data_IF_602758206264
#
_entry.id   IF_602758206264
#
_cell.length_a   1.000
_cell.length_b   1.000
_cell.length_c   1.000
_cell.angle_alpha   90.00
_cell.angle_beta   90.00
_cell.angle_gamma   90.00
#
_symmetry.space_group_name_H-M   'P 1'
#
loop_
_entity.id
_entity.type
_entity.pdbx_description
1 polymer ?
#
# COMPACT_ATOMS: atom_id res chain seq x y z
N UNK A 1 12.30 19.47 12.45
CA UNK A 1 11.31 18.79 12.58
C UNK A 1 10.53 20.12 12.95
N UNK A 2 9.74 20.88 11.98
CA UNK A 2 8.91 21.49 12.22
C UNK A 2 7.46 21.30 13.05
N UNK A 3 7.37 21.80 14.59
CA UNK A 3 6.19 21.27 15.01
C UNK A 3 5.10 22.32 14.54
N UNK A 4 3.95 21.63 14.51
CA UNK A 4 2.78 21.70 13.83
C UNK A 4 2.31 22.69 14.68
N UNK A 5 1.90 24.13 14.51
CA UNK A 5 1.23 24.89 15.58
C UNK A 5 -0.50 24.46 15.55
N UNK A 6 -0.59 24.20 16.92
CA UNK A 6 -2.01 23.98 16.89
C UNK A 6 -3.10 25.54 17.10
N UNK A 7 -3.46 25.17 15.97
CA UNK A 7 -4.36 26.38 15.92
C UNK A 7 -5.47 26.42 17.59
N UNK A 8 -5.32 27.92 18.17
CA UNK A 8 -6.56 27.81 19.95
C UNK A 8 -7.75 27.53 19.31
N UNK A 9 -8.25 26.68 19.53
CA UNK A 9 -9.93 26.13 19.56
C UNK A 9 -11.00 27.24 19.42
N UNK A 10 -11.60 27.54 18.69
CA UNK A 10 -12.77 28.44 18.59
C UNK A 10 -13.69 28.36 19.27
N UNK A 11 -14.24 29.40 19.86
CA UNK A 11 -15.52 29.73 21.07
C UNK A 11 -16.43 28.67 20.62
N UNK A 12 -16.85 28.66 19.07
CA UNK A 12 -18.33 27.50 18.91
C UNK A 12 -17.54 25.87 19.14
N UNK A 13 -15.97 25.95 19.34
CA UNK A 13 -15.63 24.56 19.44
C UNK A 13 -15.22 24.40 21.07
N UNK A 14 -15.09 25.09 21.51
CA UNK A 14 -15.26 25.51 23.41
C UNK A 14 -16.87 24.60 23.84
N UNK A 15 -17.41 25.92 23.34
CA UNK A 15 -18.94 25.44 23.99
C UNK A 15 -20.09 24.29 22.92
N UNK A 16 -18.86 24.00 22.34
CA UNK A 16 -19.70 22.51 21.61
C UNK A 16 -19.05 21.22 21.95
N UNK A 17 -18.09 21.27 22.46
CA UNK A 17 -16.99 20.06 23.26
C UNK A 17 -17.91 19.25 24.07
N UNK A 18 -18.42 20.04 24.55
CA UNK A 18 -19.44 19.34 25.82
C UNK A 18 -20.05 18.34 25.32
N UNK A 19 -21.21 18.32 24.12
CA UNK A 19 -22.11 17.88 23.47
C UNK A 19 -21.69 16.97 22.69
N UNK A 20 -20.20 16.92 22.22
CA UNK A 20 -19.13 15.73 21.61
C UNK A 20 -19.12 14.88 22.22
N UNK A 21 -18.62 15.19 23.49
CA UNK A 21 -18.57 14.47 24.73
C UNK A 21 -19.56 13.15 25.04
N UNK A 22 -20.41 14.26 25.71
CA UNK A 22 -21.81 13.50 25.85
C UNK A 22 -22.43 12.60 24.83
N UNK A 23 -22.38 12.97 23.47
CA UNK A 23 -22.85 11.78 22.18
C UNK A 23 -21.98 10.55 22.31
N UNK A 24 -20.45 11.29 22.39
CA UNK A 24 -19.83 10.09 22.53
C UNK A 24 -19.89 8.83 23.49
N UNK A 25 -20.13 9.57 24.86
CA UNK A 25 -20.59 8.86 26.34
C UNK A 25 -21.55 7.70 26.10
N UNK A 26 -22.63 8.51 25.11
CA UNK A 26 -23.63 7.69 25.23
C UNK A 26 -24.09 6.70 24.05
N UNK A 27 -22.86 7.06 23.20
CA UNK A 27 -22.64 5.90 21.94
C UNK A 27 -21.86 4.78 22.97
N UNK A 28 -20.79 5.07 23.58
CA UNK A 28 -20.27 4.11 24.10
C UNK A 28 -21.06 3.17 25.29
N UNK A 29 -22.31 3.62 25.87
CA UNK A 29 -23.52 2.98 26.76
C UNK A 29 -24.31 2.39 26.11
N UNK A 30 -24.52 2.78 24.80
CA UNK A 30 -25.28 1.76 23.92
C UNK A 30 -24.61 0.99 23.52
N UNK A 31 -23.15 0.41 22.95
CA UNK A 31 -22.53 -0.54 22.76
C UNK A 31 -22.16 -1.37 23.81
N UNK A 32 -22.13 -0.80 24.88
CA UNK A 32 -21.80 -1.81 25.96
C UNK A 32 -22.65 -2.93 26.24
N UNK A 33 -22.56 -4.35 26.34
CA UNK A 33 -23.56 -5.25 26.40
C UNK A 33 -23.90 -5.27 27.92
N UNK A 34 -25.05 -4.90 27.73
CA UNK A 34 -26.06 -4.82 29.20
C UNK A 34 -25.99 -6.35 29.91
N UNK A 35 -25.87 -7.71 29.45
CA UNK A 35 -26.04 -8.80 29.84
C UNK A 35 -24.84 -10.07 29.15
N UNK A 36 -24.35 -11.00 29.85
CA UNK A 36 -23.26 -11.72 29.00
C UNK A 36 -23.82 -12.97 29.75
N UNK A 37 -25.13 -13.55 28.62
CA UNK A 37 -25.62 -14.66 28.72
C UNK A 37 -24.61 -16.00 28.66
N UNK A 38 -24.53 -17.04 29.14
CA UNK A 38 -23.64 -17.95 29.17
C UNK A 38 -23.93 -19.40 28.21
N UNK A 39 -24.20 -19.67 27.14
CA UNK A 39 -24.37 -21.00 26.53
C UNK A 39 -23.53 -22.00 27.49
N UNK A 40 -24.17 -22.69 27.70
CA UNK A 40 -23.72 -24.38 27.46
C UNK A 40 -22.94 -25.17 26.75
N UNK A 41 -24.07 -25.21 26.12
CA UNK A 41 -23.76 -26.16 24.16
C UNK A 41 -22.94 -25.33 23.59
N UNK A 42 -22.83 -24.16 23.63
CA UNK A 42 -21.45 -23.48 22.85
C UNK A 42 -20.21 -24.02 23.33
N UNK A 43 -20.59 -23.25 25.28
CA UNK A 43 -19.24 -23.72 25.69
C UNK A 43 -18.84 -25.05 25.55
N UNK A 44 -19.27 -26.19 25.56
CA UNK A 44 -18.94 -27.60 25.31
C UNK A 44 -18.39 -27.59 23.96
N UNK A 45 -18.47 -26.90 22.63
CA UNK A 45 -18.29 -26.94 21.35
C UNK A 45 -17.18 -26.00 21.76
N UNK A 46 -17.19 -25.35 22.46
CA UNK A 46 -15.60 -24.64 22.59
C UNK A 46 -14.64 -25.72 23.07
N UNK A 47 -14.86 -26.06 23.93
CA UNK A 47 -13.78 -26.81 25.22
C UNK A 47 -13.38 -27.91 23.98
N UNK A 48 -14.68 -28.62 23.04
CA UNK A 48 -14.13 -30.25 22.40
C UNK A 48 -13.64 -29.68 20.82
N UNK A 49 -14.05 -28.89 20.22
CA UNK A 49 -13.88 -28.44 18.89
C UNK A 49 -12.59 -27.53 18.74
N UNK A 50 -11.14 -27.53 19.00
CA UNK A 50 -9.92 -27.02 19.03
C UNK A 50 -9.49 -27.51 17.62
N UNK A 51 -9.97 -28.46 17.14
CA UNK A 51 -9.42 -28.33 15.66
C UNK A 51 -10.10 -26.97 14.82
N UNK A 52 -11.54 -27.30 15.16
CA UNK A 52 -12.23 -26.43 14.04
C UNK A 52 -11.75 -24.97 14.29
N UNK A 53 -11.82 -24.50 15.64
CA UNK A 53 -10.85 -23.29 15.79
C UNK A 53 -9.66 -22.79 15.36
N UNK A 54 -8.53 -24.30 15.66
CA UNK A 54 -7.47 -23.62 14.76
C UNK A 54 -7.61 -23.87 13.21
N UNK A 55 -8.49 -24.33 12.43
CA UNK A 55 -9.26 -24.43 11.09
C UNK A 55 -9.80 -22.73 11.21
N UNK A 56 -10.70 -22.34 11.70
CA UNK A 56 -11.22 -21.23 11.69
C UNK A 56 -10.11 -20.00 12.19
N UNK A 57 -9.32 -19.87 13.09
CA UNK A 57 -8.46 -19.13 13.44
C UNK A 57 -7.80 -18.64 11.85
N UNK A 58 -6.98 -19.89 11.25
CA UNK A 58 -6.16 -19.92 10.21
C UNK A 58 -7.45 -19.38 9.35
N UNK A 59 -8.35 -19.61 8.52
CA UNK A 59 -8.93 -18.73 7.77
C UNK A 59 -9.32 -17.36 7.81
N UNK A 60 -10.03 -16.92 9.44
CA UNK A 60 -9.78 -15.54 9.41
C UNK A 60 -8.57 -14.78 8.96
N UNK A 61 -7.37 -14.81 9.45
CA UNK A 61 -6.11 -14.48 9.46
C UNK A 61 -6.05 -14.65 7.58
N UNK A 62 -6.02 -15.37 6.82
CA UNK A 62 -6.08 -15.82 5.17
C UNK A 62 -7.18 -14.64 4.86
N UNK A 63 -8.53 -14.68 5.31
CA UNK A 63 -9.31 -13.67 4.99
C UNK A 63 -8.93 -12.02 5.60
N UNK A 64 -8.69 -11.74 6.36
CA UNK A 64 -8.00 -10.50 7.01
C UNK A 64 -7.12 -9.95 5.74
N UNK A 65 -6.17 -10.74 5.48
CA UNK A 65 -5.10 -10.43 4.77
C UNK A 65 -5.57 -10.04 3.09
N UNK A 66 -6.49 -11.03 2.37
CA UNK A 66 -7.13 -11.02 1.39
C UNK A 66 -7.80 -9.62 1.31
N UNK A 67 -8.76 -9.34 2.37
CA UNK A 67 -9.49 -8.06 2.35
C UNK A 67 -8.21 -6.71 2.17
N UNK A 68 -7.25 -6.68 2.96
CA UNK A 68 -6.13 -5.99 3.11
C UNK A 68 -6.20 -5.50 1.58
N UNK A 69 -5.08 -6.66 1.04
CA UNK A 69 -4.76 -6.87 -0.27
C UNK A 69 -6.06 -6.17 -1.17
N UNK A 70 -7.15 -6.34 -0.93
CA UNK A 70 -8.13 -5.83 -1.80
C UNK A 70 -8.05 -4.28 -1.98
N UNK A 71 -7.94 -3.94 -0.12
CA UNK A 71 -8.11 -2.52 -0.20
C UNK A 71 -6.94 -1.32 -0.58
N UNK A 72 -5.70 -2.38 -0.72
CA UNK A 72 -4.65 -1.89 -0.88
C UNK A 72 -4.85 -1.71 -2.59
N UNK A 73 -5.03 -2.85 -2.93
CA UNK A 73 -5.33 -2.83 -4.63
C UNK A 73 -6.09 -1.52 -4.87
N UNK A 74 -7.30 -1.03 -4.11
CA UNK A 74 -8.38 -0.42 -4.42
C UNK A 74 -7.36 0.97 -4.60
N UNK A 75 -6.06 1.71 -2.99
CA UNK A 75 -6.24 2.72 -2.63
C UNK A 75 -4.92 2.95 -3.71
N UNK A 76 -4.02 1.84 -4.23
CA UNK A 76 -2.85 1.82 -5.30
C UNK A 76 -3.64 2.37 -6.81
N UNK A 77 -4.59 2.13 -6.96
CA UNK A 77 -5.77 1.85 -8.32
C UNK A 77 -6.26 3.74 -8.54
N UNK A 78 -6.54 4.54 -6.74
CA UNK A 78 -7.08 5.70 -6.98
C UNK A 78 -5.93 6.73 -6.95
N UNK A 79 -4.87 5.90 -6.44
CA UNK A 79 -3.36 7.14 -6.35
C UNK A 79 -2.93 7.08 -7.74
N UNK A 80 -3.03 5.84 -8.03
CA UNK A 80 -2.22 6.11 -9.74
C UNK A 80 -3.19 6.74 -10.52
N UNK A 81 -4.56 6.83 -10.65
CA UNK A 81 -5.66 7.71 -11.04
C UNK A 81 -5.40 9.39 -10.75
N UNK A 82 -5.69 9.57 -9.50
CA UNK A 82 -5.37 11.07 -9.20
C UNK A 82 -4.12 11.67 -9.65
N UNK A 83 -2.72 10.97 -9.66
CA UNK A 83 -1.23 11.44 -10.68
C UNK A 83 -1.81 11.33 -11.78
N UNK A 84 -2.23 10.22 -12.55
CA UNK A 84 -2.27 10.54 -13.56
C UNK A 84 -3.30 11.81 -14.37
N UNK A 85 -4.74 12.43 -13.54
CA UNK A 85 -5.19 13.40 -13.14
C UNK A 85 -4.17 14.73 -12.96
N UNK A 86 -3.63 14.64 -12.49
CA UNK A 86 -2.26 15.73 -11.77
C UNK A 86 -1.56 16.48 -12.88
N UNK A 87 -0.79 14.89 -13.52
CA UNK A 87 -0.19 15.23 -14.48
C UNK A 87 -0.87 15.78 -15.87
N UNK A 88 -2.21 15.28 -16.34
CA UNK A 88 -2.58 15.35 -17.06
C UNK A 88 -3.08 17.27 -16.81
N UNK A 89 -3.60 17.40 -15.61
CA UNK A 89 -3.81 19.31 -15.59
C UNK A 89 -2.83 19.90 -15.33
N UNK A 90 -1.27 19.55 -15.37
CA UNK A 90 -0.15 20.19 -15.44
C UNK A 90 0.20 20.31 -16.79
N UNK A 91 -0.01 19.17 -17.78
CA UNK A 91 0.76 19.37 -19.43
C UNK A 91 -0.68 20.10 -19.43
N UNK A 92 -1.81 20.71 -19.58
CA UNK A 92 -3.06 21.33 -19.72
C UNK A 92 -2.18 22.80 -19.75
N UNK A 93 -2.37 23.09 -18.10
CA UNK A 93 -1.60 24.01 -17.78
C UNK A 93 -0.58 24.77 -18.54
N UNK A 94 1.08 23.62 -19.05
CA UNK A 94 1.87 23.76 -19.13
C UNK A 94 1.76 24.13 -21.15
N UNK A 95 0.75 23.41 -21.70
CA UNK A 95 0.52 23.93 -23.29
C UNK A 95 -0.54 25.32 -23.07
N UNK A 96 -1.32 25.30 -22.31
CA UNK A 96 -1.69 26.55 -22.29
C UNK A 96 -0.59 27.91 -21.85
N UNK A 97 0.09 28.04 -21.25
CA UNK A 97 1.87 28.81 -20.30
C UNK A 97 2.51 28.98 -22.00
N UNK A 98 2.39 27.80 -22.94
CA UNK A 98 3.18 27.95 -23.93
C UNK A 98 1.80 28.79 -25.28
N UNK A 99 1.58 27.92 -25.13
CA UNK A 99 -0.04 28.92 -26.22
C UNK A 99 -0.29 30.54 -25.93
N UNK A 100 -0.04 30.84 -24.66
CA UNK A 100 -0.21 32.30 -24.54
C UNK A 100 0.68 32.75 -24.57
N UNK A 101 2.14 32.37 -24.43
CA UNK A 101 3.29 32.58 -24.62
C UNK A 101 3.51 33.07 -26.29
N UNK A 102 3.44 32.11 -26.44
CA UNK A 102 3.95 32.06 -28.43
C UNK A 102 2.31 32.66 -29.04
N UNK A 103 1.76 33.41 -28.39
CA UNK A 103 0.90 34.88 -29.25
C UNK A 103 1.46 35.74 -29.22
N UNK A 104 2.72 36.55 -29.07
CA UNK A 104 3.74 37.39 -29.76
C UNK A 104 4.98 36.74 -29.70
N UNK A 105 5.42 37.05 -31.20
CA UNK A 105 6.70 36.98 -31.89
C UNK A 105 7.47 35.66 -31.43
N UNK A 106 7.85 34.67 -32.35
CA UNK A 106 9.09 33.99 -33.13
C UNK A 106 8.74 32.49 -33.36
N UNK A 107 8.47 32.63 -34.55
CA UNK A 107 9.04 31.08 -35.07
C UNK A 107 10.10 30.79 -35.19
N UNK A 108 10.07 30.09 -33.93
CA UNK A 108 10.97 29.07 -33.57
C UNK A 108 10.62 27.62 -34.21
N UNK A 109 11.77 27.47 -35.13
CA UNK A 109 12.28 26.50 -35.94
C UNK A 109 11.79 25.26 -35.13
N UNK A 110 11.12 23.99 -35.13
CA UNK A 110 10.92 22.95 -34.79
C UNK A 110 12.54 22.26 -34.84
N UNK A 111 13.77 22.08 -34.52
CA UNK A 111 14.91 21.78 -34.39
C UNK A 111 14.38 20.17 -34.07
N UNK A 112 14.49 18.86 -35.17
CA UNK A 112 14.00 17.66 -34.75
C UNK A 112 15.20 17.59 -33.51
N UNK A 113 14.60 16.37 -32.64
CA UNK A 113 15.13 15.89 -31.52
C UNK A 113 16.61 14.69 -31.96
N UNK A 114 17.71 14.91 -31.52
CA UNK A 114 18.82 14.25 -32.45
C UNK A 114 18.37 12.95 -32.16
N UNK A 115 18.53 11.85 -32.94
CA UNK A 115 18.10 10.63 -32.72
C UNK A 115 19.51 10.58 -31.93
N UNK A 116 19.32 10.44 -31.08
CA UNK A 116 20.49 9.44 -30.25
C UNK A 116 20.32 8.11 -30.82
N UNK A 117 21.64 7.58 -31.46
CA UNK A 117 22.07 6.32 -32.44
C UNK A 117 21.99 5.59 -30.71
N UNK A 118 21.54 4.32 -30.62
CA UNK A 118 21.30 3.42 -29.58
C UNK A 118 22.65 2.93 -29.37
N UNK A 119 23.68 3.72 -28.78
CA UNK A 119 24.95 2.27 -28.09
C UNK A 119 24.29 1.14 -27.98
N UNK A 120 24.60 0.37 -28.82
CA UNK A 120 24.15 -1.23 -28.01
C UNK A 120 25.34 -1.23 -26.68
N UNK A 121 25.04 -0.91 -25.47
CA UNK A 121 25.18 -1.50 -24.48
C UNK A 121 25.51 -3.43 -24.52
N UNK A 122 26.59 -3.58 -24.93
CA UNK A 122 27.33 -4.96 -24.65
C UNK A 122 26.56 -5.69 -23.29
N UNK A 123 25.13 -6.20 -23.44
CA UNK A 123 24.40 -6.91 -22.16
C UNK A 123 25.57 -8.19 -22.26
N UNK A 124 26.46 -7.88 -21.11
CA UNK A 124 27.15 -9.25 -19.93
C UNK A 124 25.92 -10.09 -19.76
N UNK A 125 25.77 -11.01 -20.51
CA UNK A 125 25.05 -12.68 -20.14
C UNK A 125 25.39 -12.76 -18.88
N UNK A 126 24.69 -11.95 -17.72
CA UNK A 126 24.82 -12.70 -16.87
C UNK A 126 23.97 -14.24 -16.91
N UNK A 127 24.99 -14.87 -16.50
CA UNK A 127 24.63 -16.70 -16.49
C UNK A 127 23.69 -17.23 -15.33
N UNK A 128 21.87 -17.41 -16.39
CA UNK A 128 21.62 -17.61 -15.41
C UNK A 128 21.92 -18.60 -14.01
N UNK A 129 21.59 -18.41 -12.48
CA UNK A 129 22.15 -19.01 -11.44
C UNK A 129 21.63 -20.75 -11.59
N UNK A 130 22.86 -21.63 -11.10
CA UNK A 130 22.29 -23.33 -11.01
C UNK A 130 21.34 -23.42 -10.42
N UNK A 131 20.13 -23.70 -10.52
CA UNK A 131 19.12 -24.26 -9.44
C UNK A 131 19.00 -25.34 -9.36
N UNK A 132 19.56 -25.95 -8.40
CA UNK A 132 19.46 -27.51 -8.05
C UNK A 132 18.03 -28.13 -6.77
N UNK A 133 17.19 -28.84 -7.26
CA UNK A 133 16.05 -29.34 -6.00
C UNK A 133 16.66 -29.85 -5.35
N UNK A 134 16.62 -30.31 -4.34
CA UNK A 134 16.77 -31.33 -3.35
C UNK A 134 15.34 -31.51 -2.35
N UNK A 135 15.16 -32.55 -2.63
CA UNK A 135 13.59 -34.04 -1.96
C UNK A 135 13.92 -34.58 -1.10
N UNK A 136 13.47 -34.36 -0.35
CA UNK A 136 13.35 -35.14 1.17
C UNK A 136 12.04 -35.55 1.72
N UNK A 137 11.88 -36.76 2.11
CA UNK A 137 10.44 -37.24 2.69
C UNK A 137 9.36 -36.54 3.50
N UNK A 138 10.21 -34.80 3.85
CA UNK A 138 9.42 -34.13 4.93
C UNK A 138 9.91 -32.63 4.21
N UNK A 139 10.83 -32.57 3.28
CA UNK A 139 10.91 -30.94 2.79
C UNK A 139 11.90 -31.14 1.31
N UNK A 140 11.35 -30.00 0.53
CA UNK A 140 12.00 -29.55 -0.70
C UNK A 140 12.65 -28.31 -0.37
N UNK A 141 14.38 -28.54 -0.77
CA UNK A 141 14.80 -27.21 -0.61
C UNK A 141 15.33 -27.54 -1.63
N UNK A 142 15.49 -26.04 -2.26
CA UNK A 142 16.36 -25.57 -3.36
C UNK A 142 17.53 -24.89 -2.99
N UNK A 143 18.66 -25.40 -3.78
CA UNK A 143 20.13 -24.52 -3.84
C UNK A 143 20.58 -23.43 -4.40
N UNK A 144 20.96 -22.22 -4.74
CA UNK A 144 20.68 -21.51 -5.85
C UNK A 144 22.73 -21.30 -5.77
N UNK A 145 23.12 -22.05 -6.83
CA UNK A 145 25.17 -21.68 -6.90
C UNK A 145 25.39 -20.20 -7.79
N UNK A 146 25.80 -18.79 -7.16
CA UNK A 146 26.53 -17.84 -7.58
C UNK A 146 28.23 -17.55 -7.82
N UNK A 147 28.69 -18.44 -8.72
CA UNK A 147 29.86 -18.35 -9.23
C UNK A 147 31.21 -17.06 -9.11
N UNK A 148 30.45 -15.97 -9.39
CA UNK A 148 30.79 -14.66 -9.21
C UNK A 148 31.10 -14.21 -7.96
N UNK A 149 31.31 -14.82 -6.92
CA UNK A 149 31.67 -14.12 -5.69
C UNK A 149 33.33 -14.92 -5.30
N UNK A 150 33.86 -14.14 -5.77
CA UNK A 150 35.40 -13.41 -5.58
C UNK A 150 35.74 -13.19 -4.17
N UNK A 151 35.78 -14.27 -3.24
CA UNK A 151 35.78 -14.39 -1.73
C UNK A 151 37.55 -13.83 -1.14
N UNK A 152 38.42 -13.30 -2.27
CA UNK A 152 39.67 -13.31 -2.19
C UNK A 152 40.06 -12.05 -1.80
N UNK A 153 39.84 -11.28 -0.51
CA UNK A 153 40.33 -10.04 -0.23
C UNK A 153 40.30 -10.19 1.56
N UNK A 154 40.88 -10.77 2.34
CA UNK A 154 41.84 -10.44 3.39
C UNK A 154 43.39 -10.46 3.49
#
# INVERSE_FOLDING_TARGET
MKAKRTKKPNNAEILSAGSKIYAKKRKVKKETVENVDFDFDARKDFLTGFHKRKVERKKKTIEKYKELARQEKIKARAEAKAERQRLADKNVADVAAILRGGLGDEEEEFEGFPEEEEEEERIEEKKEPDVKEFKSKSALTTVTVIEDLDLDEQ
#
